data_IF_948232247256
#
_entry.id   IF_948232247256
#
_cell.length_a   1.000
_cell.length_b   1.000
_cell.length_c   1.000
_cell.angle_alpha   90.00
_cell.angle_beta   90.00
_cell.angle_gamma   90.00
#
_symmetry.space_group_name_H-M   'P 1'
#
loop_
_entity.id
_entity.type
_entity.pdbx_description
1 polymer ?
#
# COMPACT_ATOMS: atom_id res chain seq x y z
N UNK A 1 14.57 -8.60 8.90
CA UNK A 1 14.08 -7.21 9.03
C UNK A 1 12.86 -6.80 8.12
N UNK A 2 11.86 -6.16 8.96
CA UNK A 2 10.44 -6.37 8.53
C UNK A 2 10.22 -4.63 8.42
N UNK A 3 9.49 -4.07 7.42
CA UNK A 3 8.98 -2.75 7.21
C UNK A 3 7.42 -2.69 7.28
N UNK A 4 7.39 -1.51 8.05
CA UNK A 4 5.76 -1.23 8.02
C UNK A 4 5.47 -0.16 7.05
N UNK A 5 5.00 -0.19 6.06
CA UNK A 5 4.65 0.98 4.30
C UNK A 5 3.65 1.34 4.85
N UNK A 6 3.07 2.35 5.23
CA UNK A 6 1.89 3.34 5.01
C UNK A 6 1.08 3.46 3.26
N UNK A 7 0.17 2.85 2.87
CA UNK A 7 0.09 3.16 1.69
C UNK A 7 -1.45 3.61 1.38
N UNK A 8 -1.90 4.50 0.28
CA UNK A 8 -3.05 4.91 0.16
C UNK A 8 -3.20 4.67 -1.90
N UNK A 9 -4.25 3.67 -1.98
CA UNK A 9 -4.80 3.15 -3.08
C UNK A 9 -4.90 5.01 -4.11
N UNK A 10 -4.63 3.95 -5.12
CA UNK A 10 -5.16 5.51 -6.39
C UNK A 10 -5.76 4.88 -6.97
N UNK A 11 -5.99 2.82 -8.04
CA UNK A 11 -6.53 2.07 -8.30
C UNK A 11 -6.41 1.23 -8.73
N UNK A 12 -7.21 0.36 -9.95
CA UNK A 12 -6.69 -0.43 -10.35
C UNK A 12 -6.49 -0.17 -12.14
N UNK A 13 -5.05 0.02 -12.57
CA UNK A 13 -4.87 0.38 -13.51
C UNK A 13 -4.63 -0.90 -14.67
N UNK A 14 -4.19 -2.28 -14.23
CA UNK A 14 -4.10 -3.41 -14.49
C UNK A 14 -4.68 -4.81 -13.96
N UNK A 15 -5.37 -5.50 -14.74
CA UNK A 15 -5.93 -6.42 -14.00
C UNK A 15 -5.47 -7.71 -12.96
N UNK A 16 -5.80 -7.47 -11.79
CA UNK A 16 -5.10 -8.24 -10.77
C UNK A 16 -4.00 -7.32 -10.16
N UNK A 17 -3.73 -6.17 -10.77
CA UNK A 17 -2.72 -5.34 -9.97
C UNK A 17 -3.30 -4.26 -9.36
N UNK A 18 -3.41 -3.35 -7.72
CA UNK A 18 -3.54 -2.41 -7.73
C UNK A 18 -2.55 -1.42 -7.36
N UNK A 19 -2.46 -0.13 -7.88
CA UNK A 19 -1.47 0.44 -7.55
C UNK A 19 -1.81 1.27 -6.81
N UNK A 20 -0.97 1.74 -5.48
CA UNK A 20 -1.05 2.80 -4.28
C UNK A 20 0.40 3.14 -4.30
N UNK A 21 -0.13 4.52 -3.89
CA UNK A 21 1.18 5.41 -2.87
C UNK A 21 1.74 4.73 -1.53
N UNK A 22 3.08 4.42 -1.68
CA UNK A 22 3.60 4.33 -0.43
C UNK A 22 4.20 5.98 -0.04
N UNK A 23 3.74 5.57 1.85
CA UNK A 23 4.73 7.24 2.15
C UNK A 23 3.93 8.38 1.80
N UNK A 24 2.58 8.18 1.82
CA UNK A 24 1.41 9.49 1.23
C UNK A 24 1.85 10.45 2.04
N UNK A 25 2.40 11.96 0.99
CA UNK A 25 2.44 12.88 1.95
C UNK A 25 4.11 13.15 2.44
N UNK A 26 4.88 11.98 1.57
CA UNK A 26 6.60 12.18 2.28
C UNK A 26 7.04 12.01 0.98
N UNK A 27 8.38 12.88 0.86
CA UNK A 27 9.17 12.53 -0.31
C UNK A 27 8.82 13.99 -1.45
N UNK A 28 9.93 13.57 -2.16
CA UNK A 28 10.39 14.64 -3.32
C UNK A 28 9.53 15.91 -4.04
N UNK A 29 8.23 15.78 -4.18
CA UNK A 29 6.93 16.87 -4.30
C UNK A 29 5.77 16.44 -3.94
N UNK A 30 5.70 15.88 -2.78
CA UNK A 30 4.82 15.37 -1.50
C UNK A 30 3.36 14.62 -2.14
N UNK A 31 3.86 13.49 -3.06
CA UNK A 31 2.87 12.55 -3.43
C UNK A 31 3.16 11.27 -3.24
N UNK A 32 4.30 11.07 -2.51
CA UNK A 32 4.76 9.56 -1.87
C UNK A 32 5.25 9.09 -3.61
N UNK A 33 5.82 7.56 -3.02
CA UNK A 33 6.37 6.30 -3.85
C UNK A 33 4.98 5.48 -4.63
N UNK A 34 4.91 5.57 -5.88
CA UNK A 34 4.14 4.63 -6.95
C UNK A 34 4.43 3.39 -6.14
N UNK A 35 4.05 2.54 -6.34
CA UNK A 35 3.81 0.98 -5.95
C UNK A 35 2.74 -0.09 -6.20
N UNK A 36 3.23 -0.76 -7.02
CA UNK A 36 2.07 -1.92 -7.78
C UNK A 36 2.19 -3.18 -6.66
N UNK A 37 1.08 -3.55 -6.32
CA UNK A 37 0.48 -5.29 -4.89
C UNK A 37 -0.52 -5.58 -6.07
N UNK A 38 -0.15 -6.77 -5.58
CA UNK A 38 -1.48 -8.23 -6.18
C UNK A 38 -2.99 -7.65 -5.40
N UNK A 39 -3.45 -7.94 -6.26
CA UNK A 39 -5.16 -7.59 -6.29
C UNK A 39 -5.40 -8.51 -4.75
N UNK A 40 -5.15 -9.82 -4.95
CA UNK A 40 -5.42 -11.25 -3.76
C UNK A 40 -4.80 -10.73 -2.93
N UNK A 41 -4.00 -10.16 -2.65
CA UNK A 41 -2.94 -9.52 -1.04
C UNK A 41 -4.03 -8.59 -0.19
N UNK A 42 -4.63 -7.42 -0.96
CA UNK A 42 -5.10 -6.89 -0.32
C UNK A 42 -7.13 -6.81 -0.24
N UNK A 43 -7.46 -7.14 0.92
CA UNK A 43 -8.59 -7.21 1.42
C UNK A 43 -9.91 -6.62 0.62
N UNK A 44 -10.66 -7.13 -0.05
CA UNK A 44 -11.84 -6.32 -0.72
C UNK A 44 -11.94 -4.83 -0.34
N UNK A 45 -12.24 -4.69 0.66
CA UNK A 45 -12.81 -3.58 1.34
C UNK A 45 -11.66 -2.50 0.99
N UNK A 46 -10.77 -2.46 1.25
CA UNK A 46 -9.45 -1.48 1.25
C UNK A 46 -8.96 -1.85 -0.68
N UNK A 47 -9.88 -1.86 -1.29
CA UNK A 47 -9.43 -1.50 -2.67
C UNK A 47 -9.87 -0.45 -3.57
N UNK A 48 -10.61 0.18 -2.84
CA UNK A 48 -11.28 1.54 -3.05
C UNK A 48 -10.21 2.84 -3.20
N UNK A 49 -10.37 3.40 -4.45
CA UNK A 49 -9.33 4.56 -4.39
C UNK A 49 -9.40 4.99 -3.04
N UNK A 50 -7.99 6.21 -2.65
CA UNK A 50 -8.02 6.54 -1.55
C UNK A 50 -8.21 5.99 -0.30
N UNK A 51 -8.40 4.50 -0.13
CA UNK A 51 -8.16 3.60 0.95
C UNK A 51 -6.73 3.59 1.02
N UNK A 52 -6.62 3.73 2.50
CA UNK A 52 -5.70 3.75 3.36
C UNK A 52 -5.11 2.45 4.59
N UNK A 53 -3.76 1.47 4.42
CA UNK A 53 -3.56 0.86 5.33
C UNK A 53 -1.85 0.95 4.99
N UNK A 54 -1.48 -0.26 5.59
CA UNK A 54 -0.06 -1.00 6.19
C UNK A 54 -0.07 -2.33 5.14
N UNK A 55 1.36 -1.88 4.74
CA UNK A 55 2.01 -2.83 3.76
C UNK A 55 3.07 -3.38 4.71
N UNK A 56 3.16 -4.89 5.25
CA UNK A 56 4.33 -4.88 5.43
C UNK A 56 5.10 -5.97 4.74
N UNK A 57 6.36 -5.43 4.52
CA UNK A 57 7.78 -6.58 3.23
C UNK A 57 8.65 -6.49 4.37
N UNK A 58 9.23 -7.51 3.83
CA UNK A 58 10.35 -8.04 4.31
C UNK A 58 11.81 -7.02 3.61
N UNK A 59 12.55 -6.80 4.51
CA UNK A 59 13.06 -5.72 3.68
C UNK A 59 14.83 -6.15 3.01
N UNK A 60 14.59 -7.62 3.33
CA UNK A 60 15.96 -8.45 2.84
C UNK A 60 15.41 -8.71 1.48
N UNK A 61 14.38 -9.37 1.67
CA UNK A 61 13.82 -9.87 0.18
C UNK A 61 13.24 -9.05 -0.59
N UNK A 62 12.69 -8.22 -0.35
CA UNK A 62 11.86 -6.80 -0.61
C UNK A 62 10.09 -7.32 -1.22
N UNK A 63 9.92 -8.97 -0.52
CA UNK A 63 8.21 -9.43 -0.59
C UNK A 63 7.93 -8.80 0.59
N UNK A 64 6.38 -8.67 -0.60
CA UNK A 64 5.30 -8.01 0.57
C UNK A 64 4.53 -9.40 1.28
N UNK A 65 4.74 -9.57 2.37
CA UNK A 65 3.93 -10.35 3.68
C UNK A 65 2.29 -10.09 3.58
N UNK A 66 2.35 -9.43 4.31
CA UNK A 66 0.55 -8.83 4.65
C UNK A 66 0.04 -7.67 4.26
N UNK A 67 -0.89 -7.15 5.11
CA UNK A 67 -1.67 -6.04 4.53
C UNK A 67 -2.54 -5.78 6.01
N UNK A 68 -2.15 -4.75 6.63
CA UNK A 68 -3.00 -4.60 7.90
C UNK A 68 -3.37 -3.05 8.02
N UNK A 69 -4.90 -3.16 8.55
CA UNK A 69 -5.79 -1.71 7.99
C UNK A 69 -4.47 -0.52 9.06
N UNK A 70 -4.62 0.69 8.45
CA UNK A 70 -4.48 1.75 9.09
C UNK A 70 -5.06 2.10 10.61
N UNK A 71 -4.53 1.55 11.48
CA UNK A 71 -4.82 2.05 12.87
C UNK A 71 -5.90 3.08 12.52
N UNK A 72 -7.25 3.33 13.06
CA UNK A 72 -8.25 3.74 13.28
C UNK A 72 -8.10 4.83 14.29
N UNK A 73 -7.19 6.14 14.50
CA UNK A 73 -6.89 7.13 15.33
C UNK A 73 -8.28 7.73 14.92
N UNK A 74 -9.07 7.47 15.62
CA UNK A 74 -10.31 8.75 16.16
C UNK A 74 -9.49 9.79 16.72
#
# INVERSE_FOLDING_TARGET
>A
MLDQIPVQVIGCLKPGIITVIAFPGVGMLDGGLPMELPTEMIPVELRMPNSEFIVVRNKQSGEFIQVLPKDSSK
#
